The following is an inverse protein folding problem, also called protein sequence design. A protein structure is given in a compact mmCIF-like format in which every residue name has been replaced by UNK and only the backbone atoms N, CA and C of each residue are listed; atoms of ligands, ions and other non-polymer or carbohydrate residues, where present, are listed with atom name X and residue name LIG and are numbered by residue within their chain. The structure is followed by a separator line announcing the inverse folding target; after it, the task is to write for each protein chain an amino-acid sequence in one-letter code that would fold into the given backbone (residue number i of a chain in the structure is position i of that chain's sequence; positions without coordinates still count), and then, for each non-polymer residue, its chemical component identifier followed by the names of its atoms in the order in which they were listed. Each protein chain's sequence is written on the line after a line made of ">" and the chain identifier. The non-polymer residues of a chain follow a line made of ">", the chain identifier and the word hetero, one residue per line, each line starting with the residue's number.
data_IF_613095574143
#
_entry.id   IF_613095574143
#
_cell.length_a   1.000
_cell.length_b   1.000
_cell.length_c   1.000
_cell.angle_alpha   90.00
_cell.angle_beta   90.00
_cell.angle_gamma   90.00
#
_symmetry.space_group_name_H-M   'P 1'
#
loop_
_entity.id
_entity.type
_entity.pdbx_description
1 polymer ?
#
# COMPACT_ATOMS: atom_id res chain seq x y z
N UNK A 1 -11.09 1.30 8.43
CA UNK A 1 -10.44 2.03 7.42
C UNK A 1 -8.66 1.52 7.83
N UNK A 2 -7.97 1.95 6.53
CA UNK A 2 -6.32 1.84 7.16
C UNK A 2 -5.99 3.08 6.97
N UNK A 3 -4.81 2.98 8.13
CA UNK A 3 -3.82 3.87 8.50
C UNK A 3 -2.02 3.45 7.33
N UNK A 4 -1.89 4.52 6.93
CA UNK A 4 -0.47 4.22 6.22
C UNK A 4 0.40 5.27 6.92
N UNK A 5 1.33 4.87 8.27
CA UNK A 5 2.59 5.96 8.49
C UNK A 5 3.04 5.70 7.37
N UNK A 6 3.82 6.64 6.76
CA UNK A 6 4.84 6.56 5.40
C UNK A 6 6.30 6.91 6.34
N UNK A 7 6.30 7.80 7.68
CA UNK A 7 7.37 7.69 8.02
C UNK A 7 8.35 6.85 9.19
N UNK A 8 7.31 6.15 9.24
CA UNK A 8 7.50 4.70 10.21
C UNK A 8 7.69 3.34 9.83
N UNK A 9 7.33 3.46 8.60
CA UNK A 9 6.75 2.58 7.81
C UNK A 9 5.71 1.46 8.28
N UNK A 10 4.87 1.64 8.00
CA UNK A 10 3.79 0.86 9.20
C UNK A 10 2.22 1.22 8.12
N UNK A 11 1.50 -0.20 8.34
CA UNK A 11 0.30 -0.10 8.28
C UNK A 11 -0.83 -0.46 9.08
N UNK A 12 -1.93 0.03 9.67
CA UNK A 12 -2.86 -0.56 10.53
C UNK A 12 -4.63 -0.28 10.03
N UNK A 13 -4.82 -1.47 9.72
CA UNK A 13 -6.23 -1.57 9.72
C UNK A 13 -7.03 -1.32 11.30
N UNK A 14 -7.92 -0.50 11.43
CA UNK A 14 -8.94 -0.04 11.89
C UNK A 14 -10.12 -0.26 11.90
N UNK A 15 -10.75 -0.73 12.49
CA UNK A 15 -12.91 -0.84 12.53
C UNK A 15 -12.81 -0.35 13.68
N UNK A 16 -13.83 0.60 13.55
CA UNK A 16 -15.08 0.98 14.82
C UNK A 16 -13.91 1.44 16.32
N UNK A 17 -12.64 2.12 15.94
CA UNK A 17 -12.10 2.85 16.81
C UNK A 17 -11.17 1.64 16.94
N UNK A 18 -11.43 0.36 16.63
CA UNK A 18 -10.05 -0.30 17.59
C UNK A 18 -9.03 -0.62 16.39
N UNK A 19 -8.11 -1.00 16.60
CA UNK A 19 -6.61 -1.22 16.00
C UNK A 19 -6.95 -3.19 15.81
N UNK A 20 -7.18 -3.90 14.78
CA UNK A 20 -7.41 -5.41 14.70
C UNK A 20 -6.11 -5.57 13.85
N UNK A 21 -4.90 -4.67 13.30
CA UNK A 21 -3.59 -5.41 13.02
C UNK A 21 -2.81 -3.77 12.58
N UNK A 22 -1.46 -4.57 12.66
CA UNK A 22 0.07 -3.69 12.48
C UNK A 22 0.76 -4.31 11.64
N UNK A 23 1.03 -3.77 10.68
CA UNK A 23 2.09 -4.40 9.89
C UNK A 23 3.02 -3.94 9.15
N UNK A 24 4.12 -4.06 8.55
CA UNK A 24 5.35 -3.51 8.33
C UNK A 24 4.96 -3.28 6.65
N UNK A 25 5.55 -2.11 6.38
CA UNK A 25 5.61 -1.50 4.47
C UNK A 25 6.75 -1.30 4.35
N UNK A 26 7.02 -1.97 2.84
CA UNK A 26 7.50 -1.42 2.15
C UNK A 26 7.21 -0.54 0.95
N UNK A 27 8.59 0.92 0.64
CA UNK A 27 7.76 1.69 -0.22
C UNK A 27 8.45 1.37 -1.79
N UNK A 28 7.77 1.48 -2.87
CA UNK A 28 8.73 1.74 -4.16
C UNK A 28 9.04 3.09 -4.04
N UNK A 29 9.90 3.08 -5.25
CA UNK A 29 10.77 4.54 -4.99
C UNK A 29 9.51 5.41 -5.93
N UNK A 30 10.15 6.79 -4.97
CA UNK A 30 9.34 8.05 -5.96
C UNK A 30 9.97 8.54 -7.35
N UNK A 31 9.22 8.36 -7.99
CA UNK A 31 9.87 9.07 -9.49
C UNK A 31 9.27 10.45 -9.93
N UNK A 32 10.86 10.74 -9.33
CA UNK A 32 10.89 12.40 -10.11
C UNK A 32 10.60 13.17 -11.42
N UNK A 33 9.40 13.99 -11.47
CA UNK A 33 9.15 14.36 -12.76
C UNK A 33 10.76 14.67 -13.28
N UNK A 34 10.73 14.44 -14.61
CA UNK A 34 11.80 14.62 -15.25
C UNK A 34 11.24 15.02 -17.47
N UNK A 35 12.02 15.77 -17.92
CA UNK A 35 11.44 15.94 -19.28
C UNK A 35 11.86 14.75 -20.26
N UNK A 36 12.95 14.21 -19.90
CA UNK A 36 12.88 12.71 -20.86
C UNK A 36 12.09 11.85 -20.36
N UNK A 37 11.47 11.50 -18.77
CA UNK A 37 10.63 9.95 -18.50
C UNK A 37 9.14 10.05 -19.93
N UNK A 38 9.19 8.98 -20.38
CA UNK A 38 8.01 8.88 -20.93
C UNK A 38 6.70 8.72 -19.96
N UNK A 39 7.33 8.33 -18.62
CA UNK A 39 6.45 8.17 -17.34
C UNK A 39 5.99 9.13 -16.36
N UNK A 40 4.76 9.17 -15.93
CA UNK A 40 4.37 10.38 -15.25
C UNK A 40 4.81 10.38 -14.09
N UNK A 41 5.30 11.53 -13.33
CA UNK A 41 6.01 11.35 -11.75
C UNK A 41 4.75 10.38 -10.84
N UNK A 42 5.76 10.10 -9.73
CA UNK A 42 5.20 9.13 -9.12
C UNK A 42 5.51 9.63 -7.82
N UNK A 43 4.65 9.96 -6.80
CA UNK A 43 5.27 10.12 -5.48
C UNK A 43 4.62 8.97 -4.59
N UNK A 44 4.84 8.86 -2.89
CA UNK A 44 4.17 8.24 -2.22
C UNK A 44 3.18 8.68 -1.66
N UNK A 45 1.88 8.29 -1.93
CA UNK A 45 1.22 9.14 -1.12
C UNK A 45 0.96 9.12 -0.50
N UNK A 46 -0.02 10.60 0.15
CA UNK A 46 -0.26 11.67 1.15
C UNK A 46 -1.41 11.78 1.15
N UNK A 47 -2.00 11.66 2.63
CA UNK A 47 -3.94 11.95 2.76
C UNK A 47 -4.59 11.06 2.39
N UNK A 48 -5.69 11.45 2.28
CA UNK A 48 -7.12 10.26 1.88
C UNK A 48 -6.98 9.66 0.36
N UNK A 49 -7.07 8.48 0.94
CA UNK A 49 -7.57 7.71 -0.65
C UNK A 49 -8.50 6.30 -0.37
N UNK A 50 -8.96 5.92 -1.63
CA UNK A 50 -10.13 5.34 -1.12
C UNK A 50 -9.74 3.99 -1.89
N UNK A 51 -10.26 2.72 -1.46
CA UNK A 51 -9.91 1.84 -2.25
C UNK A 51 -11.02 1.70 -3.25
N UNK A 52 -10.20 1.25 -4.49
CA UNK A 52 -11.08 1.00 -5.76
C UNK A 52 -11.29 -0.08 -5.85
N UNK A 53 -10.34 -1.09 -6.34
CA UNK A 53 -9.95 -2.53 -6.44
C UNK A 53 -9.59 -3.15 -5.79
N UNK A 54 -9.60 -4.64 -6.20
CA UNK A 54 -8.82 -5.47 -4.72
C UNK A 54 -8.81 -6.86 -5.50
N UNK A 55 -7.89 -7.42 -5.10
CA UNK A 55 -7.41 -8.81 -5.94
C UNK A 55 -6.67 -9.31 -4.60
N UNK A 56 -6.73 -11.05 -4.59
CA UNK A 56 -6.07 -11.70 -3.51
C UNK A 56 -4.38 -10.98 -3.24
N UNK A 57 -3.71 -10.37 -4.20
CA UNK A 57 -2.52 -10.11 -4.35
C UNK A 57 -2.53 -8.40 -4.39
N UNK A 58 -3.32 -7.71 -4.48
CA UNK A 58 -3.09 -6.27 -4.47
C UNK A 58 -4.30 -5.68 -4.11
N UNK A 59 -4.53 -4.48 -3.31
CA UNK A 59 -5.01 -3.38 -3.56
C UNK A 59 -5.20 -2.48 -4.11
N UNK A 60 -5.69 -1.82 -5.14
CA UNK A 60 -5.71 -0.66 -5.76
C UNK A 60 -6.25 0.65 -4.96
N UNK A 61 -5.71 1.69 -5.19
CA UNK A 61 -6.33 2.81 -4.45
C UNK A 61 -6.88 3.78 -5.81
N UNK A 62 -7.89 4.62 -5.39
CA UNK A 62 -7.98 5.96 -6.15
C UNK A 62 -6.90 6.46 -6.56
N UNK A 63 -6.07 7.23 -7.56
CA UNK A 63 -5.20 8.05 -8.39
C UNK A 63 -3.99 6.98 -8.31
N UNK A 64 -4.15 5.36 -8.73
CA UNK A 64 -3.72 4.60 -8.96
C UNK A 64 -2.20 4.29 -8.12
N UNK A 65 -1.89 4.29 -7.36
CA UNK A 65 -1.40 3.77 -5.96
C UNK A 65 -2.00 2.32 -5.89
N UNK A 66 -0.55 1.16 -5.80
CA UNK A 66 -0.73 -0.35 -5.26
C UNK A 66 -0.43 -0.56 -4.14
N UNK A 67 -1.38 -1.17 -3.58
CA UNK A 67 -0.45 -2.16 -2.36
C UNK A 67 -0.35 -3.91 -2.59
N UNK A 68 0.79 -3.95 -2.47
CA UNK A 68 1.17 -5.13 -3.32
C UNK A 68 1.26 -6.61 -1.99
N UNK A 69 0.85 -7.38 -2.38
CA UNK A 69 1.51 -8.77 -1.21
C UNK A 69 3.39 -8.88 -1.66
N UNK A 70 3.80 -9.19 -0.87
CA UNK A 70 5.15 -10.11 -0.91
C UNK A 70 5.04 -11.03 -1.58
N UNK A 71 5.76 -11.41 -2.58
CA UNK A 71 6.31 -12.91 -3.18
C UNK A 71 7.03 -13.64 -2.36
N UNK A 72 7.48 -13.54 -1.57
CA UNK A 72 8.40 -14.45 0.00
C UNK A 72 7.63 -13.85 1.05
N UNK A 73 7.98 -14.93 1.98
CA UNK A 73 7.33 -15.09 3.19
C UNK A 73 7.67 -13.76 3.89
N UNK A 74 9.18 -13.52 4.21
CA UNK A 74 9.59 -12.45 4.72
C UNK A 74 9.69 -11.19 3.79
N UNK A 75 9.03 -10.57 4.05
CA UNK A 75 8.89 -8.63 3.34
C UNK A 75 10.36 -8.51 3.07
N UNK A 76 11.18 -8.11 3.73
CA UNK A 76 12.37 -7.55 3.36
C UNK A 76 13.26 -8.65 2.44
N UNK A 77 12.83 -9.87 2.12
CA UNK A 77 13.42 -10.89 1.67
C UNK A 77 13.19 -11.00 0.07
N UNK A 78 11.76 -9.76 -0.54
CA UNK A 78 11.25 -9.90 -1.65
C UNK A 78 11.64 -8.83 -2.42
N UNK A 79 12.74 -9.23 -3.04
CA UNK A 79 13.77 -8.69 -4.25
C UNK A 79 13.05 -8.15 -5.40
N UNK A 80 11.76 -8.80 -5.64
CA UNK A 80 10.76 -8.19 -6.59
C UNK A 80 10.70 -6.38 -6.88
N UNK A 81 10.83 -6.00 -7.85
CA UNK A 81 10.44 -4.29 -8.13
C UNK A 81 9.60 -3.79 -7.72
N UNK A 82 9.07 -2.71 -6.73
CA UNK A 82 8.54 -2.30 -6.06
C UNK A 82 7.84 -1.23 -7.43
N UNK A 83 6.63 -1.26 -7.70
CA UNK A 83 6.45 0.15 -8.51
C UNK A 83 6.71 1.48 -7.98
N UNK A 84 6.86 2.34 -9.07
CA UNK A 84 6.84 3.78 -8.00
C UNK A 84 5.47 4.37 -7.68
N UNK A 85 5.46 5.01 -6.41
CA UNK A 85 4.38 5.34 -5.63
C UNK A 85 3.24 4.70 -5.20
N UNK A 86 3.67 3.26 -5.33
CA UNK A 86 3.25 1.89 -4.72
C UNK A 86 3.75 1.12 -3.45
N UNK A 87 2.86 0.87 -2.50
CA UNK A 87 4.09 -0.09 -1.77
C UNK A 87 3.76 -1.68 -1.56
N UNK A 88 4.60 -2.30 -0.63
CA UNK A 88 4.23 -3.65 -0.27
C UNK A 88 3.92 -3.93 0.90
N UNK A 89 3.46 -5.15 1.53
CA UNK A 89 2.90 -5.90 2.81
C UNK A 89 3.63 -7.40 2.31
N UNK A 90 3.66 -8.08 3.76
CA UNK A 90 3.95 -9.35 3.66
C UNK A 90 2.63 -10.29 2.99
N UNK A 91 3.09 -11.11 2.57
CA UNK A 91 1.83 -12.64 1.92
C UNK A 91 0.63 -12.39 3.34
N UNK A 92 1.01 -13.05 4.49
CA UNK A 92 0.29 -13.44 5.29
C UNK A 92 -0.37 -12.29 5.89
N UNK A 93 -0.08 -10.84 5.66
CA UNK A 93 -0.50 -9.49 6.16
C UNK A 93 -1.61 -8.85 5.20
N UNK A 94 -0.96 -9.55 3.96
CA UNK A 94 -2.08 -9.31 2.82
C UNK A 94 -3.73 -10.05 2.98
N UNK A 95 -2.97 -11.50 3.48
CA UNK A 95 -4.64 -12.62 3.38
C UNK A 95 -4.99 -12.30 4.54
N UNK A 96 -4.59 -11.99 5.83
CA UNK A 96 -5.49 -11.41 7.13
C UNK A 96 -6.68 -10.28 6.82
N UNK A 97 -5.79 -8.85 5.85
CA UNK A 97 -6.76 -8.16 5.84
C UNK A 97 -7.85 -8.18 5.05
N UNK A 98 -7.35 -9.12 3.71
CA UNK A 98 -8.50 -9.14 2.92
C UNK A 98 -9.82 -9.00 3.47
N UNK A 99 -10.49 -9.86 3.83
CA UNK A 99 -11.78 -10.04 4.15
C UNK A 99 -12.38 -8.95 5.25
N UNK A 100 -11.70 -7.80 5.77
CA UNK A 100 -12.04 -6.89 6.25
C UNK A 100 -11.79 -5.65 5.24
N UNK A 101 -11.35 -5.83 4.02
CA UNK A 101 -11.46 -4.54 3.07
C UNK A 101 -12.89 -4.76 2.22
N UNK A 102 -13.01 -3.52 1.66
CA UNK A 102 -14.23 -3.30 0.60
C UNK A 102 -13.82 -2.19 -0.18
N UNK A 103 -14.31 -2.08 -1.74
CA UNK A 103 -14.24 -1.17 -2.53
C UNK A 103 -14.91 -0.07 -1.74
N UNK A 104 -14.35 1.42 -2.13
CA UNK A 104 -14.94 2.40 -1.00
C UNK A 104 -14.42 2.75 0.30
N UNK A 105 -13.52 1.83 0.35
CA UNK A 105 -12.85 1.83 1.78
C UNK A 105 -11.90 3.30 2.26
N UNK A 106 -11.83 3.57 3.28
CA UNK A 106 -10.76 5.08 3.13
C UNK A 106 -9.67 4.29 4.04
N UNK A 107 -8.33 4.91 3.47
CA UNK A 107 -7.08 4.52 3.01
C UNK A 107 -6.45 6.46 3.52
N UNK A 108 -5.63 5.96 4.75
CA UNK A 108 -4.85 7.37 5.37
C UNK A 108 -3.69 7.61 5.15
N UNK A 109 -3.09 8.39 4.42
CA UNK A 109 -1.27 8.56 4.96
C UNK A 109 -0.82 9.50 5.02
N UNK A 110 -0.32 9.08 5.91
CA UNK A 110 0.04 10.63 6.46
C UNK A 110 2.28 10.26 7.07
#
# INVERSE_FOLDING_TARGET
>A
HLNVSVDSSRMYLTREGALLREMSVQFGPERMPSESASAPPAAIPRGERTVADLSETSITLDGGTQILSSNTPELVSDSTPIPPGSLRISRDDMKAIMPNLSAGMKVYFY
#
